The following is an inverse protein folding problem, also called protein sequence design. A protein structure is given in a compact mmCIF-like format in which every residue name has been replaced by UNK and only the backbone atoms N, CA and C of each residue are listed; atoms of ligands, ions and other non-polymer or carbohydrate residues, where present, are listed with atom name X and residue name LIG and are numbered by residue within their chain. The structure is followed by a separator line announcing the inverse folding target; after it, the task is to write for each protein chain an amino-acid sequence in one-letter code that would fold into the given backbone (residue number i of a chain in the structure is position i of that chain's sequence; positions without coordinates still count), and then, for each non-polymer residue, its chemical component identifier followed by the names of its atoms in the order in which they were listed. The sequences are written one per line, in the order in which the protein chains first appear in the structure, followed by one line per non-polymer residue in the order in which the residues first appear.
data_IF_935051668333
#
_entry.id   IF_935051668333
#
_cell.length_a   1.000
_cell.length_b   1.000
_cell.length_c   1.000
_cell.angle_alpha   90.00
_cell.angle_beta   90.00
_cell.angle_gamma   90.00
#
_symmetry.space_group_name_H-M   'P 1'
#
loop_
_entity.id
_entity.type
_entity.pdbx_description
1 polymer ?
#
# COMPACT_ATOMS: atom_id res chain seq x y z
N UNK A 1 -1.59 6.05 0.88
CA UNK A 1 -1.44 5.10 0.02
C UNK A 1 -0.08 5.00 -1.07
N UNK A 2 0.16 4.01 -1.37
CA UNK A 2 0.90 4.19 -3.34
C UNK A 2 0.32 2.51 -3.42
N UNK A 3 0.09 2.44 -4.87
CA UNK A 3 0.00 1.11 -5.60
C UNK A 3 1.31 0.94 -6.65
N UNK A 4 1.58 -0.42 -6.62
CA UNK A 4 3.03 -0.22 -7.78
C UNK A 4 2.19 -1.34 -8.20
N UNK A 5 3.11 -2.05 -9.28
CA UNK A 5 3.33 -2.95 -10.20
C UNK A 5 2.50 -4.70 -9.66
N UNK A 6 3.07 -4.76 -8.34
CA UNK A 6 2.75 -5.93 -8.37
C UNK A 6 2.41 -6.51 -6.52
N UNK A 7 1.94 -5.21 -5.68
CA UNK A 7 2.04 -4.75 -4.71
C UNK A 7 1.29 -3.71 -4.22
N UNK A 8 0.83 -3.13 -3.05
CA UNK A 8 0.31 -1.80 -2.39
C UNK A 8 0.53 -1.74 -1.34
N UNK A 9 0.82 -0.38 -0.99
CA UNK A 9 0.95 -0.02 0.79
C UNK A 9 -0.63 0.81 1.13
N UNK A 10 -0.81 1.27 2.46
CA UNK A 10 -2.31 1.71 2.71
C UNK A 10 -1.71 1.75 4.37
N UNK A 11 -2.17 3.35 4.55
CA UNK A 11 -2.24 2.72 5.87
C UNK A 11 -4.05 3.67 6.66
N UNK A 12 -4.76 2.64 7.08
CA UNK A 12 -6.08 3.68 7.12
C UNK A 12 -6.11 3.61 8.93
N UNK A 13 -6.98 4.56 8.97
CA UNK A 13 -8.14 5.23 10.43
C UNK A 13 -9.00 4.39 10.17
N UNK A 14 -9.89 3.48 11.26
CA UNK A 14 -11.11 2.86 11.06
C UNK A 14 -11.46 3.92 12.18
N UNK A 15 -13.14 4.15 12.08
CA UNK A 15 -14.09 4.47 12.35
C UNK A 15 -13.96 3.81 14.57
N UNK A 16 -14.09 4.96 15.10
CA UNK A 16 -14.45 4.55 16.88
C UNK A 16 -15.29 3.05 17.00
N UNK A 17 -14.34 2.54 17.79
CA UNK A 17 -14.97 1.17 17.89
C UNK A 17 -14.79 -0.01 16.81
N UNK A 18 -14.58 0.25 15.90
CA UNK A 18 -13.96 -0.77 14.31
C UNK A 18 -13.10 -0.93 14.37
N UNK A 19 -12.73 -2.67 14.46
CA UNK A 19 -11.17 -3.06 14.66
C UNK A 19 -11.50 -4.04 12.54
N UNK A 20 -12.79 -4.18 12.25
CA UNK A 20 -12.97 -5.08 11.16
C UNK A 20 -11.98 -4.54 9.54
N UNK A 21 -10.85 -4.09 9.67
CA UNK A 21 -10.02 -3.98 8.87
C UNK A 21 -9.76 -5.38 7.59
N UNK A 22 -9.61 -6.52 8.39
CA UNK A 22 -9.76 -7.85 7.71
C UNK A 22 -11.18 -8.06 6.92
N UNK A 23 -12.09 -7.58 7.00
CA UNK A 23 -13.27 -7.72 5.92
C UNK A 23 -13.52 -6.24 5.13
N UNK A 24 -13.05 -5.19 5.22
CA UNK A 24 -13.03 -4.50 4.40
C UNK A 24 -11.76 -4.94 3.09
N UNK A 25 -10.44 -5.35 4.01
CA UNK A 25 -9.47 -5.97 2.45
C UNK A 25 -10.01 -6.74 1.97
N UNK A 26 -11.12 -7.92 2.62
CA UNK A 26 -11.48 -8.48 1.79
C UNK A 26 -12.52 -8.53 0.72
N UNK A 27 -13.16 -7.24 1.06
CA UNK A 27 -14.28 -6.71 -0.49
C UNK A 27 -13.37 -5.60 -0.91
N UNK A 28 -12.32 -5.47 -1.04
CA UNK A 28 -11.39 -4.30 -1.49
C UNK A 28 -10.79 -5.74 -2.74
N UNK A 29 -10.11 -7.03 -2.30
CA UNK A 29 -10.03 -8.06 -3.06
C UNK A 29 -10.67 -8.54 -4.22
N UNK A 30 -12.23 -9.15 -3.78
CA UNK A 30 -13.19 -9.48 -4.29
C UNK A 30 -13.64 -8.68 -5.16
N UNK A 31 -13.52 -7.13 -4.98
CA UNK A 31 -14.46 -6.44 -6.05
C UNK A 31 -13.25 -6.33 -6.90
N UNK A 32 -12.28 -5.77 -6.88
CA UNK A 32 -11.37 -5.98 -8.02
C UNK A 32 -10.93 -6.75 -9.00
N UNK A 33 -10.32 -8.14 -8.14
CA UNK A 33 -10.89 -9.47 -9.02
C UNK A 33 -12.19 -9.97 -9.39
N UNK A 34 -13.36 -9.38 -9.18
CA UNK A 34 -14.67 -9.47 -9.99
C UNK A 34 -14.49 -9.03 -11.40
N UNK A 35 -14.12 -7.43 -11.26
CA UNK A 35 -14.15 -6.48 -12.41
C UNK A 35 -12.73 -7.47 -13.71
N UNK A 36 -11.82 -7.79 -13.49
CA UNK A 36 -10.85 -8.38 -14.12
C UNK A 36 -11.71 -9.77 -14.66
N UNK A 37 -11.44 -9.75 -16.37
CA UNK A 37 -11.21 -11.22 -16.27
C UNK A 37 -10.16 -12.37 -16.19
N UNK A 38 -10.94 -13.78 -15.81
CA UNK A 38 -10.31 -14.74 -15.27
C UNK A 38 -9.01 -15.48 -16.64
N UNK A 39 -7.80 -14.68 -16.76
CA UNK A 39 -6.62 -15.18 -17.09
C UNK A 39 -5.49 -15.41 -16.19
N UNK A 40 -5.51 -16.34 -15.19
CA UNK A 40 -4.76 -16.52 -14.36
C UNK A 40 -4.50 -18.05 -14.44
N UNK A 41 -3.48 -18.86 -14.42
CA UNK A 41 -3.18 -20.27 -14.11
C UNK A 41 -3.16 -20.52 -12.48
N UNK A 42 -4.40 -20.91 -12.07
CA UNK A 42 -4.26 -21.60 -10.28
C UNK A 42 -3.89 -22.91 -10.00
N UNK A 43 -3.73 -23.10 -8.81
CA UNK A 43 -3.42 -24.56 -8.38
C UNK A 43 -5.08 -25.15 -7.70
N UNK A 44 -4.95 -26.54 -8.49
CA UNK A 44 -5.89 -26.67 -7.53
C UNK A 44 -6.85 -26.76 -6.34
N UNK A 45 -5.49 -26.40 -5.14
CA UNK A 45 -5.95 -25.57 -3.91
C UNK A 45 -6.46 -24.31 -4.04
N UNK A 46 -6.36 -23.34 -4.70
CA UNK A 46 -7.14 -22.11 -5.54
C UNK A 46 -8.33 -22.67 -6.00
N UNK A 47 -8.48 -23.36 -6.54
CA UNK A 47 -9.68 -23.58 -7.66
C UNK A 47 -10.68 -24.05 -6.52
N UNK A 48 -10.63 -25.15 -6.07
CA UNK A 48 -11.26 -25.75 -4.91
C UNK A 48 -11.71 -24.60 -3.91
N UNK A 49 -11.09 -24.00 -3.55
CA UNK A 49 -11.50 -22.81 -2.50
C UNK A 49 -12.47 -21.67 -3.22
N UNK A 50 -12.30 -21.66 -4.57
CA UNK A 50 -12.64 -20.62 -5.60
C UNK A 50 -11.90 -18.94 -5.48
N UNK A 51 -11.03 -19.26 -5.37
CA UNK A 51 -9.50 -18.48 -5.39
C UNK A 51 -9.11 -17.87 -6.35
N UNK A 52 -8.99 -16.78 -6.75
CA UNK A 52 -8.44 -16.24 -7.99
C UNK A 52 -6.85 -16.38 -7.09
N UNK A 53 -5.88 -16.34 -8.67
CA UNK A 53 -4.57 -16.18 -8.50
C UNK A 53 -4.13 -14.46 -8.69
N UNK A 54 -4.64 -13.43 -8.31
CA UNK A 54 -4.05 -12.38 -8.73
C UNK A 54 -3.66 -11.58 -6.75
N UNK A 55 -4.33 -12.02 -5.96
CA UNK A 55 -4.06 -11.70 -4.66
C UNK A 55 -2.74 -12.88 -3.92
N UNK A 56 -1.79 -12.59 -3.44
CA UNK A 56 -1.34 -12.93 -2.04
C UNK A 56 -2.28 -13.73 -1.03
N UNK A 57 -2.07 -14.35 -0.47
CA UNK A 57 -2.79 -15.05 0.47
C UNK A 57 -2.67 -14.66 1.82
N UNK A 58 -3.73 -13.28 2.69
CA UNK A 58 -3.69 -12.62 3.74
C UNK A 58 -3.08 -11.56 3.20
N UNK A 59 -2.41 -10.84 4.28
CA UNK A 59 -1.93 -9.30 4.34
C UNK A 59 -0.65 -9.22 5.13
N UNK A 60 0.08 -7.95 5.17
CA UNK A 60 0.74 -7.69 6.46
C UNK A 60 0.49 -6.89 7.29
N UNK A 61 0.03 -6.51 8.37
CA UNK A 61 -0.51 -5.64 9.30
C UNK A 61 0.40 -5.02 9.92
N UNK A 62 0.51 -3.76 10.32
CA UNK A 62 1.06 -2.98 11.56
C UNK A 62 0.22 -2.41 12.34
N UNK A 63 -0.01 -2.03 13.21
CA UNK A 63 -0.97 -0.89 14.24
C UNK A 63 0.26 0.35 14.45
N UNK A 64 -0.21 1.26 14.06
CA UNK A 64 0.39 2.30 14.45
C UNK A 64 0.22 3.02 15.81
N UNK A 65 1.28 3.03 16.58
CA UNK A 65 1.27 3.16 17.71
C UNK A 65 1.31 4.67 18.56
N UNK A 66 1.86 5.45 18.01
CA UNK A 66 1.68 7.46 18.19
C UNK A 66 2.41 7.98 16.61
N UNK A 67 2.74 9.01 16.95
CA UNK A 67 2.99 10.45 16.10
C UNK A 67 4.34 10.00 15.04
N UNK A 68 5.29 9.32 15.99
CA UNK A 68 6.24 9.42 15.20
C UNK A 68 6.81 7.92 14.49
N UNK A 69 5.70 6.69 14.91
CA UNK A 69 5.50 5.57 14.15
C UNK A 69 4.79 6.04 13.21
N UNK A 70 3.79 6.76 12.83
CA UNK A 70 2.77 7.29 12.13
C UNK A 70 3.60 7.67 11.00
N UNK A 71 4.46 8.88 11.63
CA UNK A 71 5.26 9.81 10.33
C UNK A 71 6.41 8.51 9.54
N UNK A 72 7.33 7.95 10.24
CA UNK A 72 8.20 6.64 9.53
C UNK A 72 7.19 5.98 8.07
N UNK A 73 5.93 5.29 8.89
CA UNK A 73 5.17 4.81 8.13
C UNK A 73 4.97 5.49 7.04
N UNK A 74 4.28 6.24 7.14
CA UNK A 74 4.09 7.66 5.82
C UNK A 74 5.36 7.88 4.74
N UNK A 75 5.93 7.60 5.53
CA UNK A 75 7.67 8.13 4.82
C UNK A 75 7.76 6.92 3.58
N UNK A 76 7.77 5.97 4.75
CA UNK A 76 8.41 4.60 3.67
C UNK A 76 7.37 4.27 2.60
N UNK A 77 5.87 4.33 3.02
CA UNK A 77 4.74 3.87 1.98
C UNK A 77 5.30 5.08 0.89
N UNK A 78 5.61 6.12 0.91
CA UNK A 78 5.58 7.54 -0.10
C UNK A 78 6.78 6.71 -0.88
N UNK A 79 8.10 6.74 -0.23
CA UNK A 79 9.36 6.14 -0.84
C UNK A 79 9.24 5.06 -1.35
N UNK A 80 8.33 4.25 -1.22
CA UNK A 80 8.39 3.16 -1.61
C UNK A 80 8.59 2.79 -2.96
N UNK A 81 7.88 3.56 -3.80
CA UNK A 81 8.42 3.64 -5.49
C UNK A 81 10.01 3.87 -5.55
N UNK A 82 10.63 4.96 -5.08
CA UNK A 82 11.83 4.78 -5.29
C UNK A 82 12.59 3.47 -5.01
N UNK A 83 12.46 3.36 -3.61
CA UNK A 83 13.11 1.86 -2.83
C UNK A 83 13.13 0.89 -3.80
N UNK A 84 11.83 0.61 -4.53
CA UNK A 84 11.67 -0.31 -5.87
C UNK A 84 12.68 0.11 -6.92
N UNK A 85 13.09 1.12 -7.40
CA UNK A 85 13.38 1.54 -8.37
C UNK A 85 12.49 1.84 -9.92
N UNK A 86 11.47 2.00 -9.76
CA UNK A 86 10.34 2.63 -10.58
C UNK A 86 10.22 4.40 -10.61
N UNK A 87 10.76 4.79 -10.07
CA UNK A 87 11.32 6.47 -10.06
C UNK A 87 12.12 6.77 -9.24
N UNK A 88 13.11 8.05 -10.01
CA UNK A 88 14.22 8.55 -9.09
C UNK A 88 13.37 9.77 -7.51
N UNK A 89 12.27 10.02 -8.20
CA UNK A 89 11.82 11.17 -7.04
C UNK A 89 10.62 10.58 -6.97
N UNK A 90 10.10 10.47 -5.17
CA UNK A 90 8.28 9.69 -4.98
C UNK A 90 7.25 10.82 -5.51
N UNK A 91 7.72 11.87 -5.94
CA UNK A 91 6.30 12.81 -6.41
C UNK A 91 6.35 12.35 -8.12
N UNK A 92 7.63 11.23 -8.82
CA UNK A 92 7.44 11.21 -10.43
C UNK A 92 5.93 9.97 -10.40
N UNK A 93 6.07 9.44 -8.80
CA UNK A 93 4.98 8.17 -8.95
C UNK A 93 3.78 8.59 -9.25
N UNK A 94 2.78 8.36 -10.26
CA UNK A 94 1.71 8.82 -10.17
C UNK A 94 0.46 8.29 -9.38
N UNK A 95 0.93 6.95 -9.28
CA UNK A 95 -0.26 5.91 -8.00
C UNK A 95 -0.22 6.14 -6.79
N UNK A 96 0.11 7.30 -6.49
CA UNK A 96 0.61 7.92 -4.83
C UNK A 96 -0.05 8.61 -4.17
N UNK A 97 -0.72 8.84 -2.84
CA UNK A 97 -1.64 9.72 -2.27
C UNK A 97 -0.90 10.92 -1.80
N UNK A 98 0.41 10.65 -2.26
CA UNK A 98 1.51 11.73 -1.88
C UNK A 98 0.96 13.42 -2.66
N UNK A 99 0.81 12.98 -3.98
CA UNK A 99 0.46 14.18 -4.46
C UNK A 99 -1.06 15.17 -4.09
N UNK A 100 -1.50 14.16 -2.65
CA UNK A 100 -2.78 15.03 -2.53
C UNK A 100 -2.18 16.00 -1.01
N UNK A 101 -1.57 15.59 -0.51
CA UNK A 101 -0.50 16.15 0.50
C UNK A 101 -0.07 17.25 -0.23
N UNK A 102 1.17 17.11 -1.39
CA UNK A 102 1.32 18.12 -1.76
C UNK A 102 0.57 19.35 -2.36
N UNK A 103 -0.57 18.84 -2.75
CA UNK A 103 -1.65 19.81 -3.41
C UNK A 103 -2.15 20.90 -1.89
N UNK A 104 -2.45 20.38 -1.09
CA UNK A 104 -2.68 20.60 0.32
C UNK A 104 -1.50 21.36 1.27
N UNK A 105 -0.41 21.44 0.54
CA UNK A 105 0.83 22.37 1.16
C UNK A 105 1.25 21.90 2.43
N UNK A 106 0.76 20.45 2.31
CA UNK A 106 1.48 19.63 3.46
C UNK A 106 2.91 18.79 3.46
N UNK A 107 3.07 19.04 2.42
CA UNK A 107 4.81 18.18 2.27
C UNK A 107 5.32 19.34 0.75
N UNK A 108 6.41 19.38 0.73
CA UNK A 108 6.73 19.98 -0.96
C UNK A 108 6.72 18.66 -1.89
N UNK A 109 7.41 19.42 -3.12
CA UNK A 109 7.22 18.82 -3.98
C UNK A 109 8.82 17.71 -4.51
N UNK A 110 9.92 18.72 -3.40
CA UNK A 110 11.12 17.64 -3.20
C UNK A 110 11.13 16.52 -2.01
N UNK A 111 9.36 16.80 -1.25
CA UNK A 111 9.47 15.41 -0.57
C UNK A 111 9.90 13.78 -1.31
N UNK A 112 11.06 12.83 -0.16
CA UNK A 112 11.71 11.87 -0.41
C UNK A 112 13.20 12.58 -0.84
N UNK A 113 13.28 13.78 -1.18
CA UNK A 113 14.81 14.06 -1.55
C UNK A 113 15.87 13.29 -0.39
N UNK A 114 15.69 13.31 1.14
CA UNK A 114 16.29 12.94 2.16
C UNK A 114 15.74 11.73 2.68
N UNK A 115 14.57 11.33 2.00
CA UNK A 115 14.40 9.95 3.00
C UNK A 115 15.04 8.91 3.62
N UNK A 116 15.74 8.82 2.28
CA UNK A 116 17.15 7.65 2.61
C UNK A 116 17.69 7.78 3.68
N UNK A 117 17.92 8.31 4.30
CA UNK A 117 18.43 9.50 6.15
C UNK A 117 17.99 8.72 6.93
N UNK A 118 16.03 8.24 6.87
CA UNK A 118 15.17 7.91 7.44
C UNK A 118 15.59 6.57 7.95
N UNK A 119 15.46 5.94 9.38
CA UNK A 119 15.19 4.66 9.69
C UNK A 119 14.22 4.31 9.15
N UNK A 120 14.04 3.76 7.86
CA UNK A 120 12.78 3.56 7.89
C UNK A 120 12.53 1.96 8.22
N UNK A 121 11.23 1.49 8.40
CA UNK A 121 10.77 -0.07 8.52
C UNK A 121 11.42 -0.94 7.62
N UNK A 122 12.09 -2.01 7.89
CA UNK A 122 11.78 -2.86 6.71
C UNK A 122 10.95 -4.12 6.79
N UNK A 123 9.97 -3.66 6.20
CA UNK A 123 8.97 -4.91 5.62
C UNK A 123 9.19 -5.05 4.16
N UNK A 124 9.60 -6.52 4.45
CA UNK A 124 9.87 -7.36 3.15
C UNK A 124 8.69 -8.52 3.21
#
# INVERSE_FOLDING_TARGET
MVVMPEHLHSIWQLPEGDVDFSLRWSLIKAAFSKALPKQENISSSRERKRERGIWQRRFWEHMIRDDDDLEKHVAYLHYNPVKHGYVDNASDWPYSSLHKFVEKGLLNTSWGDNVSSLDLPGYE
#
